data_IF_880541631924
#
_entry.id   IF_880541631924
#
_cell.length_a   1.000
_cell.length_b   1.000
_cell.length_c   1.000
_cell.angle_alpha   90.00
_cell.angle_beta   90.00
_cell.angle_gamma   90.00
#
_symmetry.space_group_name_H-M   'P 1'
#
loop_
_entity.id
_entity.type
_entity.pdbx_description
1 polymer ?
#
# COMPACT_ATOMS: atom_id res chain seq x y z
N UNK A 1 -41.01 23.50 -10.26
CA UNK A 1 -41.08 22.05 -10.05
C UNK A 1 -41.72 22.22 -8.67
N UNK A 2 -42.70 21.15 -8.54
CA UNK A 2 -43.95 20.74 -7.69
C UNK A 2 -43.32 20.30 -6.29
N UNK A 3 -43.42 20.86 -5.21
CA UNK A 3 -43.09 20.34 -3.80
C UNK A 3 -43.17 18.90 -3.76
N UNK A 4 -44.87 18.58 -3.97
CA UNK A 4 -44.59 16.99 -3.82
C UNK A 4 -43.81 16.06 -4.68
N UNK A 5 -43.38 16.58 -5.71
CA UNK A 5 -42.30 15.54 -6.49
C UNK A 5 -41.40 15.48 -5.77
N UNK A 6 -40.71 16.77 -5.30
CA UNK A 6 -39.20 16.33 -4.56
C UNK A 6 -39.42 15.86 -2.86
N UNK A 7 -40.58 15.47 -2.62
CA UNK A 7 -40.86 14.72 -1.43
C UNK A 7 -40.80 13.18 -1.92
N UNK A 8 -41.66 13.16 -2.94
CA UNK A 8 -41.76 11.91 -3.44
C UNK A 8 -40.45 11.06 -3.91
N UNK A 9 -39.48 12.33 -4.72
CA UNK A 9 -38.25 11.54 -4.54
C UNK A 9 -37.31 11.40 -3.30
N UNK A 10 -37.11 11.94 -2.55
CA UNK A 10 -36.74 12.10 -1.56
C UNK A 10 -37.02 10.55 -0.51
N UNK A 11 -38.16 10.52 -0.89
CA UNK A 11 -38.50 9.47 0.11
C UNK A 11 -38.45 8.08 -0.87
N UNK A 12 -38.38 7.93 -2.10
CA UNK A 12 -37.83 6.69 -2.93
C UNK A 12 -36.37 6.38 -2.62
N UNK A 13 -35.67 7.69 -2.52
CA UNK A 13 -34.16 7.55 -2.10
C UNK A 13 -33.87 7.32 -1.04
N UNK A 14 -34.37 7.65 0.22
CA UNK A 14 -34.57 6.94 1.63
C UNK A 14 -34.59 5.96 1.73
N UNK A 15 -35.82 5.60 1.09
CA UNK A 15 -36.41 3.82 0.67
C UNK A 15 -35.32 2.93 0.36
N UNK A 16 -34.91 3.40 -0.71
CA UNK A 16 -33.60 2.59 -1.29
C UNK A 16 -32.66 2.48 0.06
N UNK A 17 -32.16 3.33 0.36
CA UNK A 17 -30.47 3.45 1.28
C UNK A 17 -30.90 2.46 2.44
N UNK A 18 -33.01 3.07 2.85
CA UNK A 18 -33.19 2.27 4.06
C UNK A 18 -32.90 0.62 3.63
N UNK A 19 -33.45 0.03 2.74
CA UNK A 19 -33.72 -1.05 2.14
C UNK A 19 -31.79 -1.91 2.49
N UNK A 20 -31.22 -0.96 1.70
CA UNK A 20 -30.08 -1.55 1.79
C UNK A 20 -29.15 -1.60 2.86
N UNK A 21 -29.61 -1.13 3.85
CA UNK A 21 -29.14 -1.15 5.58
C UNK A 21 -29.34 -2.40 5.87
N UNK A 22 -30.82 -2.23 5.89
CA UNK A 22 -31.10 -3.53 6.80
C UNK A 22 -30.83 -4.98 5.76
N UNK A 23 -30.62 -5.37 4.72
CA UNK A 23 -30.07 -5.76 4.55
C UNK A 23 -28.79 -6.73 4.79
N UNK A 24 -27.80 -5.66 5.08
CA UNK A 24 -26.44 -5.30 5.43
C UNK A 24 -26.09 -6.12 6.74
N UNK A 25 -27.26 -5.85 7.05
CA UNK A 25 -27.37 -5.81 9.24
C UNK A 25 -27.78 -7.06 9.52
N UNK A 26 -27.55 -8.30 9.22
CA UNK A 26 -27.92 -9.59 9.83
C UNK A 26 -27.91 -10.20 10.98
N UNK A 27 -27.19 -9.32 11.94
CA UNK A 27 -26.73 -10.11 13.13
C UNK A 27 -26.56 -8.75 14.31
N UNK A 28 -27.78 -7.88 13.90
CA UNK A 28 -27.68 -7.09 15.49
C UNK A 28 -29.13 -7.31 16.35
N UNK A 29 -29.46 -6.94 16.92
CA UNK A 29 -30.40 -6.83 17.73
C UNK A 29 -31.56 -6.36 17.43
N UNK A 30 -32.94 -6.94 17.09
CA UNK A 30 -34.03 -6.41 16.56
C UNK A 30 -34.66 -5.00 17.55
N UNK A 31 -34.35 -4.47 18.80
CA UNK A 31 -34.78 -3.04 18.96
C UNK A 31 -33.61 -2.03 18.22
N UNK A 32 -32.36 -2.84 17.83
CA UNK A 32 -31.27 -1.26 17.43
C UNK A 32 -31.60 -1.48 16.09
N UNK A 33 -31.90 -2.22 15.24
CA UNK A 33 -32.11 -2.66 13.76
C UNK A 33 -33.88 -1.56 12.79
N UNK A 34 -34.22 -1.13 14.21
CA UNK A 34 -35.58 -0.47 13.91
C UNK A 34 -35.28 0.75 13.43
N UNK A 35 -34.59 0.81 14.93
CA UNK A 35 -33.82 2.68 15.09
C UNK A 35 -33.28 2.76 14.02
N UNK A 36 -31.94 2.70 14.09
CA UNK A 36 -31.38 2.63 12.62
C UNK A 36 -31.81 2.37 11.52
N UNK A 37 -32.83 1.84 11.00
CA UNK A 37 -33.41 1.72 9.41
C UNK A 37 -34.39 3.25 9.61
N UNK A 38 -34.90 3.33 10.99
CA UNK A 38 -35.76 5.14 10.38
C UNK A 38 -34.93 6.33 10.27
N UNK A 39 -33.68 5.91 11.19
CA UNK A 39 -32.81 7.30 11.56
C UNK A 39 -32.29 7.50 10.18
N UNK A 40 -32.04 6.22 9.31
CA UNK A 40 -31.17 6.07 8.22
C UNK A 40 -32.33 6.65 6.82
N UNK A 41 -33.58 6.21 6.60
CA UNK A 41 -34.49 6.73 5.73
C UNK A 41 -34.53 8.39 5.70
N UNK A 42 -34.91 8.71 7.59
CA UNK A 42 -35.25 10.62 7.61
C UNK A 42 -33.58 11.07 7.16
N UNK A 43 -32.34 10.44 7.40
CA UNK A 43 -31.51 11.26 7.80
C UNK A 43 -30.43 10.99 6.49
N UNK A 44 -31.01 10.19 5.12
CA UNK A 44 -30.33 9.34 4.28
C UNK A 44 -29.34 10.72 3.78
N UNK A 45 -29.34 11.98 3.28
CA UNK A 45 -28.47 12.62 2.94
C UNK A 45 -27.06 12.66 3.56
N UNK A 46 -27.20 12.28 4.99
CA UNK A 46 -25.94 12.45 6.05
C UNK A 46 -25.29 11.01 5.94
N UNK A 47 -26.09 10.19 6.10
CA UNK A 47 -25.67 8.77 6.28
C UNK A 47 -25.18 8.11 4.77
N UNK A 48 -25.15 9.34 3.66
CA UNK A 48 -24.23 9.15 1.79
C UNK A 48 -23.01 8.95 2.27
N UNK A 49 -22.65 10.16 2.92
CA UNK A 49 -20.78 9.80 2.94
C UNK A 49 -20.24 9.28 4.13
N UNK A 50 -21.00 8.79 5.27
CA UNK A 50 -20.70 7.74 6.00
C UNK A 50 -20.91 6.88 5.68
N UNK A 51 -21.58 5.97 4.78
CA UNK A 51 -21.61 4.84 4.18
C UNK A 51 -20.93 4.19 3.14
N UNK A 52 -20.27 6.07 2.39
CA UNK A 52 -19.15 5.63 1.56
C UNK A 52 -17.76 5.29 1.88
N UNK A 53 -17.76 6.17 3.15
CA UNK A 53 -16.67 5.93 3.71
C UNK A 53 -16.46 4.95 4.91
N UNK A 54 -17.35 3.98 5.29
CA UNK A 54 -17.59 2.75 5.75
C UNK A 54 -17.13 1.22 5.06
N UNK A 55 -17.23 1.55 3.29
CA UNK A 55 -17.15 1.04 2.11
C UNK A 55 -15.50 0.75 2.20
N UNK A 56 -14.64 1.78 2.40
CA UNK A 56 -13.22 1.81 2.38
C UNK A 56 -12.66 1.52 3.72
N UNK A 57 -13.32 1.46 4.62
CA UNK A 57 -12.94 0.86 5.98
C UNK A 57 -12.59 -1.10 6.06
N UNK A 58 -13.49 -1.47 5.21
CA UNK A 58 -14.01 -3.06 5.94
C UNK A 58 -12.94 -3.77 5.39
N UNK A 59 -12.62 -3.59 4.19
CA UNK A 59 -10.89 -3.95 4.24
C UNK A 59 -9.87 -4.34 4.54
N UNK A 60 -9.66 -3.21 5.80
CA UNK A 60 -8.35 -3.80 6.94
C UNK A 60 -8.74 -3.79 8.13
N UNK A 61 -9.98 -3.38 8.77
CA UNK A 61 -10.42 -4.14 9.61
C UNK A 61 -10.88 -5.67 10.48
N UNK A 62 -10.88 -6.33 8.85
CA UNK A 62 -11.06 -7.85 8.99
C UNK A 62 -9.64 -8.63 9.00
N UNK A 63 -8.77 -7.84 8.93
CA UNK A 63 -7.33 -8.57 9.83
C UNK A 63 -6.89 -9.12 10.99
N UNK A 64 -7.52 -8.45 12.14
CA UNK A 64 -6.91 -8.39 13.42
C UNK A 64 -7.69 -9.32 14.11
N UNK A 65 -7.99 -10.51 13.33
CA UNK A 65 -8.03 -11.75 14.54
C UNK A 65 -7.54 -12.69 13.19
N UNK A 66 -6.61 -12.86 11.75
CA UNK A 66 -5.79 -13.59 11.42
C UNK A 66 -4.93 -14.06 12.52
N UNK A 67 -4.89 -15.59 12.78
CA UNK A 67 -3.90 -16.43 13.70
C UNK A 67 -2.36 -15.63 12.81
N UNK A 68 -1.58 -15.41 13.71
CA UNK A 68 0.29 -15.26 13.47
C UNK A 68 0.28 -16.76 12.85
N UNK A 69 0.44 -17.16 11.66
CA UNK A 69 1.40 -18.67 11.22
C UNK A 69 1.61 -18.99 10.09
N UNK A 70 1.25 -18.01 8.54
CA UNK A 70 1.76 -18.17 7.64
C UNK A 70 2.20 -17.01 6.90
N UNK A 71 3.27 -16.49 7.87
CA UNK A 71 4.08 -15.46 6.82
C UNK A 71 4.72 -16.17 5.52
N UNK A 72 4.75 -16.08 4.29
CA UNK A 72 5.49 -16.53 3.89
C UNK A 72 7.16 -16.38 3.75
N UNK A 73 7.89 -17.34 3.96
CA UNK A 73 9.65 -17.02 4.49
C UNK A 73 9.63 -16.16 3.82
N UNK A 74 9.71 -15.50 2.79
CA UNK A 74 10.40 -14.66 2.12
C UNK A 74 9.87 -12.84 2.62
N UNK A 75 8.92 -12.68 2.70
CA UNK A 75 8.66 -11.80 3.69
C UNK A 75 9.18 -11.25 5.10
N UNK A 76 9.29 -12.35 5.69
CA UNK A 76 10.15 -12.56 7.11
C UNK A 76 11.52 -12.05 6.76
N UNK A 77 12.27 -12.31 6.02
CA UNK A 77 13.36 -12.11 5.17
C UNK A 77 13.76 -10.39 5.13
N UNK A 78 12.67 -9.79 4.49
CA UNK A 78 12.72 -8.20 3.97
C UNK A 78 12.80 -7.93 5.12
N UNK A 79 11.61 -8.17 6.24
CA UNK A 79 11.84 -7.31 7.44
C UNK A 79 13.21 -7.35 8.60
N UNK A 80 13.29 -8.81 8.98
CA UNK A 80 14.88 -8.76 9.62
C UNK A 80 16.16 -7.85 8.59
N UNK A 81 15.63 -8.00 7.70
CA UNK A 81 16.85 -7.36 6.52
C UNK A 81 16.94 -5.70 6.95
N UNK A 82 15.76 -5.20 7.04
CA UNK A 82 15.54 -3.72 7.23
C UNK A 82 15.94 -3.13 8.51
N UNK A 83 15.28 -3.93 9.34
CA UNK A 83 15.56 -3.91 10.75
C UNK A 83 17.31 -4.11 11.45
N UNK A 84 17.97 -4.72 10.14
CA UNK A 84 19.54 -5.10 10.66
C UNK A 84 19.96 -4.28 10.21
N UNK A 85 19.62 -3.58 8.74
CA UNK A 85 20.48 -2.08 8.41
C UNK A 85 19.99 -1.04 9.25
N UNK A 86 18.83 -1.29 9.81
CA UNK A 86 18.30 0.36 10.95
C UNK A 86 19.01 0.31 11.94
N UNK A 87 19.45 -0.80 12.56
CA UNK A 87 19.74 -0.81 13.94
C UNK A 87 21.70 -0.40 13.24
N UNK A 88 22.42 -1.04 12.41
CA UNK A 88 23.83 -0.85 11.46
C UNK A 88 23.82 0.87 11.62
N UNK A 89 22.89 1.70 11.00
CA UNK A 89 22.49 2.64 10.25
C UNK A 89 22.73 3.37 11.51
N UNK A 90 21.78 3.29 12.72
CA UNK A 90 21.86 3.97 14.21
C UNK A 90 22.85 3.91 15.10
N UNK A 91 23.43 2.59 15.00
CA UNK A 91 24.87 2.45 15.12
C UNK A 91 26.06 3.23 14.83
N UNK A 92 25.91 3.74 13.66
CA UNK A 92 26.84 3.92 13.23
C UNK A 92 26.57 5.64 13.21
N UNK A 93 25.57 6.33 12.84
CA UNK A 93 25.44 7.42 13.48
C UNK A 93 25.46 7.81 14.78
N UNK A 94 25.35 7.30 15.81
CA UNK A 94 25.35 7.44 17.41
C UNK A 94 27.15 7.47 17.15
N UNK A 95 28.11 6.41 16.39
CA UNK A 95 29.20 6.53 16.63
C UNK A 95 29.66 8.20 16.38
N UNK A 96 28.78 9.06 15.54
CA UNK A 96 29.72 10.25 15.09
C UNK A 96 28.85 11.08 16.04
N UNK A 97 27.91 10.94 16.91
CA UNK A 97 27.52 12.04 18.24
C UNK A 97 29.20 12.55 18.71
N UNK A 98 29.25 13.49 18.61
CA UNK A 98 30.52 14.40 19.09
C UNK A 98 31.47 15.05 18.24
N UNK A 99 31.12 14.97 16.49
CA UNK A 99 31.46 15.26 15.61
C UNK A 99 30.86 16.48 14.91
N UNK A 100 29.34 16.58 14.62
CA UNK A 100 28.47 17.47 14.12
C UNK A 100 27.65 17.48 14.60
N UNK A 101 26.99 17.57 16.00
CA UNK A 101 25.14 17.90 16.75
C UNK A 101 24.78 18.17 15.80
N UNK A 102 25.05 19.55 15.04
CA UNK A 102 24.24 20.46 14.62
C UNK A 102 23.60 20.20 12.81
N UNK A 103 24.95 19.11 12.41
CA UNK A 103 24.81 18.45 11.28
C UNK A 103 24.17 17.47 11.19
N UNK A 104 23.79 16.82 12.46
CA UNK A 104 22.90 15.41 12.18
C UNK A 104 21.81 15.29 13.11
N UNK A 105 20.86 16.94 13.45
CA UNK A 105 20.04 17.21 13.91
C UNK A 105 18.85 16.95 12.25
N UNK A 106 19.34 17.59 10.96
CA UNK A 106 18.50 17.48 9.50
C UNK A 106 18.39 16.02 9.47
N UNK A 107 19.79 15.10 9.34
CA UNK A 107 19.47 14.25 8.85
C UNK A 107 19.16 13.13 9.20
N UNK A 108 18.72 12.99 10.74
CA UNK A 108 17.85 12.30 11.09
C UNK A 108 16.14 12.24 10.80
N UNK A 109 15.98 12.87 10.59
CA UNK A 109 14.30 13.30 9.93
C UNK A 109 14.38 12.59 8.77
N UNK A 110 15.66 13.13 7.77
CA UNK A 110 15.45 12.28 6.51
C UNK A 110 15.75 10.98 6.27
N UNK A 111 16.61 10.46 7.95
CA UNK A 111 16.82 9.09 7.72
C UNK A 111 15.47 8.45 8.35
N UNK A 112 14.58 8.95 9.16
CA UNK A 112 13.35 8.42 9.57
C UNK A 112 12.61 8.24 8.48
N UNK A 113 12.57 9.52 7.11
CA UNK A 113 11.65 9.59 6.38
C UNK A 113 11.84 8.14 5.11
N UNK A 114 13.07 8.11 5.43
CA UNK A 114 14.13 6.82 4.04
C UNK A 114 13.26 5.73 5.33
N UNK A 115 13.38 5.24 6.48
CA UNK A 115 13.15 4.07 6.85
C UNK A 115 11.60 3.93 6.59
N UNK A 116 10.56 5.02 6.61
CA UNK A 116 9.37 5.07 6.36
C UNK A 116 9.11 4.28 5.15
N UNK A 117 9.49 4.84 4.14
CA UNK A 117 9.96 4.65 2.77
C UNK A 117 9.77 2.82 2.66
N UNK A 118 11.37 2.02 3.13
CA UNK A 118 11.62 1.07 3.17
C UNK A 118 10.54 -0.20 3.59
N UNK A 119 9.39 0.73 4.78
CA UNK A 119 8.74 -0.17 5.40
C UNK A 119 7.26 -0.52 4.61
N UNK A 120 7.27 0.86 3.81
CA UNK A 120 6.00 1.25 2.96
C UNK A 120 6.69 0.16 1.68
N UNK A 121 7.34 0.22 1.28
CA UNK A 121 7.97 -0.33 -0.03
C UNK A 121 7.82 -2.17 -0.05
N UNK A 122 7.99 -2.55 1.72
CA UNK A 122 8.23 -3.65 1.95
C UNK A 122 6.72 -4.33 1.87
N UNK A 123 5.90 -3.52 2.24
CA UNK A 123 4.91 -3.71 2.67
C UNK A 123 3.60 -3.58 1.07
N UNK A 124 3.79 -2.83 0.35
CA UNK A 124 3.58 -3.43 -1.17
C UNK A 124 3.77 -4.42 -1.50
N UNK A 125 5.09 -4.81 -1.28
CA UNK A 125 5.42 -6.46 -1.86
C UNK A 125 4.83 -7.33 -1.06
N UNK A 126 4.54 -7.10 0.31
CA UNK A 126 3.44 -8.47 0.66
C UNK A 126 2.36 -8.12 0.62
N UNK A 127 1.95 -6.98 0.32
CA UNK A 127 0.31 -6.92 -0.64
C UNK A 127 0.53 -7.77 -2.16
N UNK A 128 1.26 -7.55 -2.87
CA UNK A 128 1.52 -8.34 -4.07
C UNK A 128 1.74 -9.94 -3.63
N UNK A 129 2.60 -10.43 -2.79
CA UNK A 129 2.71 -11.87 -2.48
C UNK A 129 1.29 -12.28 -2.08
N UNK A 130 0.72 -11.20 -1.23
CA UNK A 130 -0.69 -11.84 -0.81
C UNK A 130 -1.99 -12.14 -1.45
N UNK A 131 -2.18 -11.47 -2.74
CA UNK A 131 -2.61 -11.02 -3.66
C UNK A 131 -2.63 -12.56 -4.86
N UNK A 132 -1.40 -12.87 -5.04
CA UNK A 132 -0.54 -13.89 -5.78
C UNK A 132 -0.66 -15.19 -4.97
N UNK A 133 -0.59 -15.64 -3.65
CA UNK A 133 -1.18 -16.52 -2.82
C UNK A 133 -2.90 -16.83 -2.62
N UNK A 134 -3.55 -15.43 -2.93
CA UNK A 134 -4.65 -15.99 -2.82
C UNK A 134 -5.63 -16.35 -4.16
N UNK A 135 -4.54 -17.57 -4.85
CA UNK A 135 -5.40 -17.85 -5.85
C UNK A 135 -6.56 -17.48 -6.47
N UNK A 136 -6.96 -15.84 -6.45
CA UNK A 136 -7.78 -15.14 -7.78
C UNK A 136 -6.71 -14.82 -9.20
N UNK A 137 -5.89 -15.12 -9.21
CA UNK A 137 -4.59 -15.24 -10.37
C UNK A 137 -4.66 -16.89 -11.24
N UNK A 138 -5.13 -17.67 -10.00
CA UNK A 138 -4.40 -19.32 -10.03
C UNK A 138 -5.35 -19.93 -11.53
N UNK A 139 -5.14 -20.81 -11.61
CA UNK A 139 -5.27 -21.29 -13.46
C UNK A 139 -6.17 -21.96 -13.44
N UNK A 140 -7.60 -21.94 -12.06
CA UNK A 140 -8.49 -23.13 -12.18
C UNK A 140 -10.17 -22.00 -11.91
N UNK A 141 -10.22 -22.12 -13.19
CA UNK A 141 -11.40 -22.04 -13.90
C UNK A 141 -11.73 -22.31 -15.59
N UNK A 142 -11.77 -24.14 -15.16
CA UNK A 142 -11.83 -24.96 -16.04
C UNK A 142 -13.20 -25.35 -16.17
N UNK A 143 -13.89 -23.70 -16.82
CA UNK A 143 -15.13 -23.67 -17.55
C UNK A 143 -15.08 -24.82 -18.97
N UNK A 144 -16.24 -25.91 -18.44
CA UNK A 144 -16.53 -26.77 -19.58
C UNK A 144 -17.07 -26.51 -20.95
N UNK A 145 -16.12 -27.56 -21.83
CA UNK A 145 -16.01 -27.05 -23.34
C UNK A 145 -17.26 -27.26 -23.87
N UNK A 146 -18.50 -25.90 -24.10
CA UNK A 146 -19.64 -26.36 -25.08
C UNK A 146 -20.57 -25.11 -25.51
N UNK A 147 -19.24 -24.16 -26.04
CA UNK A 147 -19.74 -22.85 -26.84
C UNK A 147 -18.86 -22.28 -27.82
N UNK A 148 -18.87 -22.79 -29.06
CA UNK A 148 -17.67 -23.03 -29.76
C UNK A 148 -17.39 -21.78 -31.06
N UNK A 149 -19.11 -20.85 -30.66
CA UNK A 149 -18.26 -19.20 -31.08
C UNK A 149 -18.51 -17.98 -30.06
N UNK A 150 -18.58 -18.42 -28.39
CA UNK A 150 -17.87 -17.52 -27.76
C UNK A 150 -16.38 -17.38 -27.36
N UNK A 151 -15.73 -18.22 -28.61
CA UNK A 151 -14.44 -18.75 -27.52
C UNK A 151 -13.12 -17.55 -27.73
N UNK A 152 -13.20 -16.73 -29.43
CA UNK A 152 -12.11 -15.64 -29.89
C UNK A 152 -12.27 -14.78 -28.35
N UNK A 153 -13.15 -14.27 -27.49
CA UNK A 153 -13.20 -13.22 -27.29
C UNK A 153 -12.88 -13.56 -25.77
N UNK A 154 -13.10 -15.19 -25.58
CA UNK A 154 -12.86 -15.76 -24.27
C UNK A 154 -11.08 -16.20 -23.83
N UNK A 155 -10.88 -16.62 -25.02
CA UNK A 155 -9.18 -16.33 -25.44
C UNK A 155 -8.48 -15.46 -25.45
N UNK A 156 -9.12 -14.48 -26.10
CA UNK A 156 -8.39 -13.26 -26.16
C UNK A 156 -8.41 -12.65 -24.67
N UNK A 157 -9.99 -12.85 -23.47
CA UNK A 157 -9.44 -12.09 -22.29
C UNK A 157 -8.72 -12.92 -21.24
N UNK A 158 -8.28 -14.23 -21.45
CA UNK A 158 -7.41 -15.03 -20.94
C UNK A 158 -6.17 -14.43 -21.23
N UNK A 159 -5.64 -14.94 -22.36
CA UNK A 159 -4.37 -14.16 -22.44
C UNK A 159 -4.23 -13.13 -21.86
N UNK A 160 -5.11 -11.76 -22.16
CA UNK A 160 -4.73 -10.78 -21.51
C UNK A 160 -4.43 -10.69 -19.78
N UNK A 161 -5.53 -11.27 -19.10
CA UNK A 161 -5.34 -11.94 -17.94
C UNK A 161 -3.88 -12.25 -17.91
N UNK A 162 -3.28 -13.37 -18.44
CA UNK A 162 -2.02 -14.41 -18.19
C UNK A 162 -0.81 -12.98 -18.83
N UNK A 163 -0.98 -12.08 -19.42
CA UNK A 163 -0.32 -10.94 -19.58
C UNK A 163 0.35 -10.10 -18.46
N UNK A 164 -1.28 -9.70 -17.53
CA UNK A 164 -1.45 -8.87 -16.77
C UNK A 164 -0.80 -9.36 -15.29
N UNK A 165 -0.82 -10.70 -15.19
CA UNK A 165 -0.36 -11.20 -14.07
C UNK A 165 1.09 -11.42 -14.34
N UNK A 166 1.87 -11.72 -15.78
CA UNK A 166 3.23 -11.92 -15.97
C UNK A 166 3.60 -10.27 -15.48
N UNK A 167 3.37 -9.20 -16.04
CA UNK A 167 3.37 -8.07 -15.82
C UNK A 167 3.52 -7.57 -13.97
N UNK A 168 2.78 -7.83 -13.76
CA UNK A 168 2.65 -7.54 -12.08
C UNK A 168 3.66 -8.83 -11.44
N UNK A 169 4.14 -9.90 -11.89
CA UNK A 169 5.53 -10.49 -11.22
C UNK A 169 6.44 -9.95 -11.48
N UNK A 170 6.71 -9.36 -12.72
CA UNK A 170 7.90 -8.37 -12.99
C UNK A 170 8.24 -6.96 -12.74
N UNK A 171 7.11 -6.27 -11.80
CA UNK A 171 6.80 -5.51 -11.57
C UNK A 171 7.66 -5.63 -9.71
N UNK A 172 6.86 -6.61 -9.36
CA UNK A 172 6.99 -7.17 -7.77
C UNK A 172 8.49 -7.96 -7.49
N UNK A 173 9.11 -8.09 -8.77
CA UNK A 173 10.75 -8.73 -8.59
C UNK A 173 11.60 -7.41 -8.75
N UNK A 174 11.04 -6.58 -9.39
CA UNK A 174 11.75 -5.55 -9.59
C UNK A 174 11.64 -4.12 -7.97
N UNK A 175 10.90 -4.26 -7.24
CA UNK A 175 10.67 -3.50 -6.18
C UNK A 175 11.76 -4.37 -5.10
N UNK A 176 11.60 -5.74 -5.67
CA UNK A 176 12.14 -6.56 -4.30
C UNK A 176 13.66 -6.51 -5.03
N UNK A 177 14.47 -6.17 -5.95
CA UNK A 177 15.44 -5.94 -6.01
C UNK A 177 16.39 -4.08 -5.94
N UNK A 178 15.43 -3.89 -6.21
CA UNK A 178 15.37 -2.45 -5.72
C UNK A 178 15.45 -2.15 -4.15
N UNK A 179 14.32 -2.56 -3.74
CA UNK A 179 14.83 -2.64 -2.18
C UNK A 179 15.81 -3.07 -1.52
N UNK A 180 16.05 -4.43 -2.02
CA UNK A 180 17.53 -5.04 -1.72
C UNK A 180 18.83 -4.41 -2.19
N UNK A 181 18.94 -3.36 -3.20
CA UNK A 181 20.25 -3.16 -3.52
C UNK A 181 20.14 -1.96 -2.71
N UNK A 182 19.38 -1.14 -2.37
CA UNK A 182 19.16 0.25 -1.24
C UNK A 182 19.48 -0.22 -0.21
N UNK A 183 18.86 -1.47 0.43
CA UNK A 183 19.71 -2.11 1.41
C UNK A 183 21.08 -2.53 1.96
N UNK A 184 21.75 -2.70 0.70
CA UNK A 184 23.00 -3.19 0.67
C UNK A 184 23.78 -2.01 0.80
N UNK A 185 23.09 -0.99 -0.41
CA UNK A 185 24.12 0.53 -0.19
C UNK A 185 24.12 1.16 1.10
N UNK A 186 23.00 1.12 1.72
CA UNK A 186 23.44 1.47 3.07
C UNK A 186 24.10 1.03 3.82
N UNK A 187 23.96 -0.30 4.09
CA UNK A 187 24.85 -1.19 4.60
C UNK A 187 26.74 -0.81 4.80
N UNK A 188 27.13 -0.48 2.94
CA UNK A 188 28.46 -0.14 2.88
C UNK A 188 28.31 1.03 3.28
N UNK A 189 27.45 1.58 3.33
CA UNK A 189 27.82 3.26 3.86
C UNK A 189 28.07 3.78 5.31
N UNK A 190 26.87 2.64 6.06
CA UNK A 190 27.32 2.32 7.26
C UNK A 190 28.77 2.08 7.85
N UNK A 191 29.24 1.08 6.82
CA UNK A 191 30.50 0.72 6.76
C UNK A 191 31.84 1.60 6.74
N UNK A 192 31.36 2.04 6.34
CA UNK A 192 32.15 3.44 5.49
C UNK A 192 32.22 4.44 6.43
N UNK A 193 31.01 4.85 7.25
CA UNK A 193 31.40 5.78 8.46
C UNK A 193 32.27 4.97 9.52
N UNK A 194 32.14 4.00 10.07
CA UNK A 194 32.63 3.26 10.87
C UNK A 194 34.00 3.13 10.68
N UNK A 195 34.63 3.24 9.08
CA UNK A 195 36.40 3.24 9.02
C UNK A 195 36.72 4.73 8.81
N UNK A 196 35.95 5.51 8.58
CA UNK A 196 36.38 7.06 8.81
C UNK A 196 36.53 7.12 10.21
N UNK A 197 35.78 6.86 11.54
CA UNK A 197 35.89 6.96 12.22
C UNK A 197 37.24 6.45 13.20
N UNK A 198 37.32 5.31 12.93
CA UNK A 198 38.55 4.58 13.00
C UNK A 198 40.05 5.09 12.44
N UNK A 199 39.53 5.41 11.26
CA UNK A 199 40.91 5.86 10.86
C UNK A 199 40.96 7.79 11.01
N UNK A 200 40.50 8.34 11.63
CA UNK A 200 40.49 9.58 12.47
C UNK A 200 40.66 10.76 11.15
N UNK A 201 40.15 10.32 10.17
CA UNK A 201 39.46 11.23 8.93
C UNK A 201 38.48 12.36 9.30
N UNK A 202 39.14 13.39 8.56
CA UNK A 202 38.83 14.39 8.75
C UNK A 202 37.63 14.74 8.15
N UNK A 203 36.52 15.44 9.56
CA UNK A 203 35.19 15.49 9.59
C UNK A 203 34.28 15.86 8.37
N UNK A 204 34.98 16.88 7.47
CA UNK A 204 34.84 16.84 6.22
C UNK A 204 34.80 16.53 5.25
N UNK A 205 35.21 15.20 5.30
CA UNK A 205 34.80 14.09 4.05
C UNK A 205 33.45 13.18 5.10
N UNK A 206 33.43 13.08 6.30
CA UNK A 206 32.03 12.99 6.65
C UNK A 206 31.08 13.74 5.94
N UNK A 207 31.14 14.92 5.85
CA UNK A 207 30.10 15.76 5.47
C UNK A 207 29.83 15.29 4.21
N UNK A 208 30.83 15.23 3.23
CA UNK A 208 30.87 14.86 1.91
C UNK A 208 30.00 13.21 2.11
N UNK A 209 30.33 12.75 2.97
CA UNK A 209 29.14 11.47 2.60
C UNK A 209 27.92 11.32 2.94
N UNK A 210 27.94 12.40 3.80
CA UNK A 210 26.65 12.50 4.31
C UNK A 210 25.62 13.50 2.97
N UNK A 211 26.11 14.11 2.21
CA UNK A 211 25.96 14.77 1.53
C UNK A 211 25.73 14.23 0.05
N UNK A 212 26.65 13.07 -0.31
CA UNK A 212 26.07 11.59 -1.03
C UNK A 212 25.03 11.30 -1.07
N UNK A 213 24.79 10.87 0.60
CA UNK A 213 23.51 10.26 1.00
C UNK A 213 22.06 11.08 0.70
N UNK A 214 22.22 12.42 1.01
CA UNK A 214 20.84 13.03 0.72
C UNK A 214 20.84 13.10 -1.04
N UNK A 215 21.50 13.15 -1.46
CA UNK A 215 21.29 13.14 -3.05
C UNK A 215 20.87 11.90 -3.88
N UNK A 216 21.58 11.05 -3.11
CA UNK A 216 20.91 9.55 -3.46
C UNK A 216 19.58 9.05 -2.83
N UNK A 217 19.04 9.80 -2.15
CA UNK A 217 17.89 9.29 -1.12
C UNK A 217 17.14 10.49 -2.10
N UNK A 218 17.37 11.93 -2.45
CA UNK A 218 16.17 12.21 -3.12
C UNK A 218 16.56 11.71 -4.52
N UNK A 219 17.16 11.11 -5.06
CA UNK A 219 17.24 10.37 -6.56
C UNK A 219 15.72 8.80 -6.03
N UNK A 220 15.87 8.21 -5.00
CA UNK A 220 15.21 7.44 -4.68
C UNK A 220 13.91 7.78 -4.54
N UNK A 221 13.75 8.93 -3.78
CA UNK A 221 12.38 9.53 -3.42
C UNK A 221 11.69 9.94 -4.49
N UNK A 222 12.16 10.32 -5.70
CA UNK A 222 11.64 10.49 -6.99
C UNK A 222 11.03 9.06 -7.85
N UNK A 223 11.93 8.23 -8.01
CA UNK A 223 11.30 6.81 -8.68
C UNK A 223 10.19 6.59 -7.70
N UNK A 224 10.44 6.63 -6.42
CA UNK A 224 8.78 6.20 -6.11
C UNK A 224 7.59 7.41 -6.43
N UNK A 225 7.79 8.21 -6.47
CA UNK A 225 6.88 9.29 -6.95
C UNK A 225 6.21 9.42 -8.57
N UNK A 226 6.77 8.81 -8.99
CA UNK A 226 6.55 8.87 -10.32
C UNK A 226 5.99 7.57 -10.69
N UNK A 227 5.59 6.50 -9.48
CA UNK A 227 4.61 4.94 -9.53
C UNK A 227 3.24 5.61 -9.16
N UNK A 228 3.09 6.93 -8.45
CA UNK A 228 1.66 7.26 -7.58
C UNK A 228 0.77 8.03 -9.50
N UNK A 229 1.86 8.42 -9.79
CA UNK A 229 1.44 9.34 -10.86
C UNK A 229 0.71 8.17 -12.20
N UNK A 230 1.61 6.91 -12.23
CA UNK A 230 0.80 6.09 -13.20
C UNK A 230 -0.27 5.52 -12.41
N UNK A 231 -1.00 5.35 -11.50
CA UNK A 231 -1.85 4.94 -10.83
C UNK A 231 -3.04 5.97 -11.11
N UNK A 232 -3.25 7.06 -10.72
CA UNK A 232 -4.02 8.18 -10.90
C UNK A 232 -4.20 8.45 -12.35
N UNK A 233 -3.46 8.03 -13.29
CA UNK A 233 -3.39 8.56 -14.82
C UNK A 233 -4.31 7.74 -15.24
N UNK A 234 -3.62 6.06 -14.98
CA UNK A 234 -5.28 5.14 -15.82
C UNK A 234 -6.24 4.91 -15.54
N UNK A 235 -6.82 5.71 -14.27
CA UNK A 235 -8.41 5.46 -13.50
C UNK A 235 -8.93 6.72 -14.38
N UNK A 236 -8.11 7.61 -14.95
CA UNK A 236 -8.87 8.86 -15.82
C UNK A 236 -9.24 8.58 -16.89
N UNK A 237 -8.80 7.93 -17.74
CA UNK A 237 -8.77 7.54 -19.11
C UNK A 237 -10.07 7.00 -19.56
N UNK A 238 -10.38 6.10 -18.33
CA UNK A 238 -11.41 4.90 -18.47
C UNK A 238 -12.95 5.34 -17.95
N UNK A 239 -13.25 6.69 -18.05
CA UNK A 239 -14.65 7.44 -18.06
C UNK A 239 -15.07 8.23 -18.98
N UNK A 240 -14.44 8.59 -19.64
CA UNK A 240 -14.80 9.69 -21.00
C UNK A 240 -15.35 8.60 -22.16
N UNK A 241 -15.37 7.39 -22.20
CA UNK A 241 -16.54 6.94 -23.39
C UNK A 241 -18.30 6.69 -22.71
#
# INVERSE_FOLDING_TARGET
>A
MNFAVTILFYLLVGLGVGVAVLLRDRQSALPERSFQTVAAVLFWPLFVPVLLQRVSGHWESSVASRSPTNTSPTSDRMSVAITQVEAELDAALKSLNGWSETILAGEHDRFAELRNAWRAQAERIRELDTLFESGRFGEGDVVDEETVDADDRFEQSTRARRDNVRRLRQVRERMHRDLMGTLAWVRELATMIHLARYTGAPASRAEELVTQIAAAVEGLSEVTTWNEDVQTSGSRETFAV
#
